data_IF_726613006322
#
_entry.id   IF_726613006322
#
_cell.length_a   1.000
_cell.length_b   1.000
_cell.length_c   1.000
_cell.angle_alpha   90.00
_cell.angle_beta   90.00
_cell.angle_gamma   90.00
#
_symmetry.space_group_name_H-M   'P 1'
#
loop_
_entity.id
_entity.type
_entity.pdbx_description
1 polymer ?
#
# COMPACT_ATOMS: atom_id res chain seq x y z
N UNK A 1 -22.04 13.73 13.60
CA UNK A 1 -19.84 13.75 13.44
C UNK A 1 -19.70 13.00 13.23
N UNK A 2 -19.51 11.71 14.36
CA UNK A 2 -18.87 10.60 13.75
C UNK A 2 -19.17 10.01 11.98
N UNK A 3 -20.40 9.97 11.53
CA UNK A 3 -20.82 9.34 10.64
C UNK A 3 -19.75 10.03 9.32
N UNK A 4 -19.46 11.65 9.78
CA UNK A 4 -18.69 12.43 8.45
C UNK A 4 -17.26 11.88 8.58
N UNK A 5 -16.83 11.39 10.07
CA UNK A 5 -15.31 11.18 9.89
C UNK A 5 -15.15 9.58 9.44
N UNK A 6 -16.40 8.63 9.52
CA UNK A 6 -16.33 7.11 9.13
C UNK A 6 -16.35 7.15 7.55
N UNK A 7 -17.10 8.06 7.09
CA UNK A 7 -17.60 8.75 5.67
C UNK A 7 -15.41 8.93 4.85
N UNK A 8 -15.22 9.58 5.45
CA UNK A 8 -14.10 9.69 5.29
C UNK A 8 -12.84 8.65 5.16
N UNK A 9 -13.04 8.35 6.57
CA UNK A 9 -12.43 7.10 6.61
C UNK A 9 -12.32 6.11 5.45
N UNK A 10 -14.13 5.33 5.02
CA UNK A 10 -14.17 4.46 4.30
C UNK A 10 -13.13 4.82 2.82
N UNK A 11 -13.77 6.49 2.31
CA UNK A 11 -13.03 7.36 1.18
C UNK A 11 -11.49 6.75 1.50
N UNK A 12 -10.81 7.09 2.59
CA UNK A 12 -9.89 7.28 2.54
C UNK A 12 -8.94 5.25 1.78
N UNK A 13 -9.74 5.15 2.75
CA UNK A 13 -9.66 3.09 2.58
C UNK A 13 -9.69 2.89 0.76
N UNK A 14 -10.76 2.96 0.02
CA UNK A 14 -10.64 3.19 -0.87
C UNK A 14 -9.98 3.70 -1.62
N UNK A 15 -9.67 4.84 -1.67
CA UNK A 15 -8.50 5.58 -2.72
C UNK A 15 -6.96 4.72 -2.55
N UNK A 16 -6.77 4.43 -1.23
CA UNK A 16 -5.39 3.88 -0.62
C UNK A 16 -5.49 2.58 -1.78
N UNK A 17 -6.65 1.88 -1.36
CA UNK A 17 -6.40 0.41 -1.50
C UNK A 17 -6.59 0.14 -3.10
N UNK A 18 -7.29 1.25 -3.70
CA UNK A 18 -7.56 0.91 -5.22
C UNK A 18 -6.02 1.06 -6.06
N UNK A 19 -5.20 2.11 -5.50
CA UNK A 19 -3.87 2.45 -6.11
C UNK A 19 -2.63 1.49 -5.76
N UNK A 20 -3.36 0.51 -4.31
CA UNK A 20 -2.36 -0.78 -3.84
C UNK A 20 -2.26 -1.44 -4.72
N UNK A 21 -3.27 -2.31 -4.78
CA UNK A 21 -4.00 -2.92 -5.82
C UNK A 21 -3.52 -3.11 -7.06
N UNK A 22 -4.12 -2.12 -7.83
CA UNK A 22 -3.77 -1.49 -9.11
C UNK A 22 -1.92 -1.62 -9.82
N UNK A 23 -1.34 -1.02 -8.51
CA UNK A 23 0.34 -1.16 -9.41
C UNK A 23 1.28 -1.96 -9.41
N UNK A 24 0.91 -2.99 -9.06
CA UNK A 24 1.63 -4.44 -9.03
C UNK A 24 1.44 -4.68 -10.32
N UNK A 25 -0.31 -5.25 -10.62
CA UNK A 25 -0.27 -5.38 -11.97
C UNK A 25 -0.02 -4.57 -13.21
N UNK A 26 0.06 -3.25 -13.01
CA UNK A 26 0.59 -2.26 -13.97
C UNK A 26 2.18 -2.30 -14.26
N UNK A 27 2.63 -2.34 -12.86
CA UNK A 27 4.52 -2.88 -12.87
C UNK A 27 4.93 -3.88 -13.76
N UNK A 28 3.99 -5.12 -13.41
CA UNK A 28 4.14 -6.09 -14.12
C UNK A 28 3.59 -6.61 -15.78
N UNK A 29 3.13 -5.36 -16.25
CA UNK A 29 2.46 -5.10 -17.52
C UNK A 29 3.77 -4.83 -18.75
N UNK A 30 5.24 -4.43 -17.79
CA UNK A 30 6.04 -3.71 -19.01
C UNK A 30 6.89 -5.02 -19.04
N UNK A 31 7.60 -5.24 -20.89
CA UNK A 31 8.47 -6.18 -21.45
C UNK A 31 9.67 -5.98 -21.18
N UNK A 32 9.76 -4.60 -21.80
CA UNK A 32 11.14 -3.68 -21.96
C UNK A 32 11.82 -3.11 -21.08
N UNK A 33 12.81 -2.52 -20.95
CA UNK A 33 13.67 -1.66 -19.85
C UNK A 33 13.22 -0.28 -20.04
N UNK A 34 12.73 0.09 -21.43
CA UNK A 34 12.25 1.52 -21.69
C UNK A 34 10.81 1.86 -21.40
N UNK A 35 10.07 0.67 -21.54
CA UNK A 35 8.41 0.36 -20.72
C UNK A 35 8.76 0.29 -19.18
N UNK A 36 9.45 -0.23 -18.55
CA UNK A 36 9.87 -0.57 -17.21
C UNK A 36 10.18 0.58 -16.52
N UNK A 37 10.81 1.38 -16.87
CA UNK A 37 11.41 2.90 -16.60
C UNK A 37 10.49 3.88 -16.60
N UNK A 38 9.74 3.89 -17.66
CA UNK A 38 8.09 4.34 -17.78
C UNK A 38 7.28 4.45 -17.00
N UNK A 39 6.84 3.13 -16.77
CA UNK A 39 5.86 2.16 -15.70
C UNK A 39 6.14 2.80 -13.85
N UNK A 40 7.28 2.44 -14.04
CA UNK A 40 7.89 2.54 -12.45
C UNK A 40 8.03 4.07 -12.62
N UNK A 41 8.44 4.88 -13.39
CA UNK A 41 8.40 6.62 -12.65
C UNK A 41 6.85 7.11 -12.58
N UNK A 42 6.06 6.72 -13.51
CA UNK A 42 4.83 7.12 -13.36
C UNK A 42 4.39 6.28 -12.13
N UNK A 43 4.18 5.45 -11.63
CA UNK A 43 3.67 4.81 -10.76
C UNK A 43 4.11 5.74 -9.46
N UNK A 44 5.67 5.53 -9.29
CA UNK A 44 6.44 7.01 -8.32
C UNK A 44 5.58 8.00 -7.74
N UNK A 45 5.43 8.63 -9.05
CA UNK A 45 4.97 9.95 -9.34
C UNK A 45 3.08 9.85 -8.71
N UNK A 46 2.52 8.63 -9.19
CA UNK A 46 1.08 8.33 -8.24
C UNK A 46 1.21 7.87 -6.64
N UNK A 47 2.49 7.62 -6.13
CA UNK A 47 2.72 7.09 -5.40
C UNK A 47 2.09 8.14 -3.86
N UNK A 48 1.63 9.44 -4.45
CA UNK A 48 1.36 10.21 -3.39
C UNK A 48 -0.73 10.41 -2.95
N UNK A 49 -0.92 9.39 -3.91
CA UNK A 49 -2.34 8.78 -3.98
C UNK A 49 -2.28 7.93 -3.08
N UNK A 50 -1.71 6.54 -2.63
CA UNK A 50 -1.60 5.94 -1.41
C UNK A 50 -1.06 6.45 -0.03
N UNK A 51 -0.56 7.53 -0.82
CA UNK A 51 0.14 7.97 0.99
C UNK A 51 -0.65 8.82 1.64
N UNK A 52 -1.72 9.84 0.80
CA UNK A 52 -2.67 10.74 1.55
C UNK A 52 -3.87 9.79 1.79
N UNK A 53 -4.38 8.45 1.36
CA UNK A 53 -5.28 7.67 1.85
C UNK A 53 -4.78 7.09 2.92
N UNK A 54 -3.81 6.95 2.96
CA UNK A 54 -3.31 5.92 4.20
C UNK A 54 -2.83 6.79 5.57
N UNK A 55 -2.65 8.18 5.16
CA UNK A 55 -2.73 9.03 6.46
C UNK A 55 -3.96 9.59 7.20
N UNK A 56 -4.56 9.99 5.84
CA UNK A 56 -6.02 9.68 6.33
C UNK A 56 -7.11 8.50 6.89
N UNK A 57 -6.80 7.95 6.52
CA UNK A 57 -7.55 6.22 7.23
C UNK A 57 -6.70 6.11 8.48
N UNK A 58 -5.60 6.03 8.93
CA UNK A 58 -5.26 5.94 10.41
C UNK A 58 -5.62 7.46 11.18
N UNK A 59 -5.48 8.66 10.58
CA UNK A 59 -6.43 9.96 11.50
C UNK A 59 -7.63 10.12 11.68
N UNK A 60 -8.42 9.68 10.56
CA UNK A 60 -9.79 8.67 10.76
C UNK A 60 -10.07 8.05 11.93
N UNK A 61 -9.25 6.78 11.93
CA UNK A 61 -9.28 5.72 12.28
C UNK A 61 -9.54 6.23 13.76
N UNK A 62 -8.43 6.79 14.32
CA UNK A 62 -7.97 7.09 15.87
C UNK A 62 -8.93 8.09 15.80
N UNK A 63 -9.56 9.16 14.70
CA UNK A 63 -10.61 9.97 15.49
C UNK A 63 -12.06 9.55 15.52
N UNK A 64 -12.28 7.94 14.95
CA UNK A 64 -13.78 7.75 15.75
C UNK A 64 -13.81 7.46 16.97
N UNK A 65 -12.45 6.51 17.06
CA UNK A 65 -12.03 6.12 18.61
C UNK A 65 -12.01 6.72 19.98
N UNK A 66 -11.66 8.62 19.29
CA UNK A 66 -11.82 9.18 20.58
C UNK A 66 -13.41 10.23 20.42
N UNK A 67 -13.81 9.86 19.25
CA UNK A 67 -15.12 10.12 19.34
C UNK A 67 -16.06 8.94 20.19
N UNK A 68 -15.44 7.63 20.27
CA UNK A 68 -16.48 6.53 20.57
C UNK A 68 -15.56 5.74 21.43
N UNK A 69 -14.96 6.32 22.65
CA UNK A 69 -14.01 5.08 23.25
C UNK A 69 -13.96 3.88 23.60
N UNK A 70 -15.07 3.60 23.24
CA UNK A 70 -14.86 2.08 23.89
C UNK A 70 -14.43 1.29 22.55
N UNK A 71 -14.08 1.75 21.11
CA UNK A 71 -13.32 1.71 20.70
C UNK A 71 -12.15 0.86 20.76
N UNK A 72 -10.83 2.01 22.04
CA UNK A 72 -9.90 1.07 22.48
C UNK A 72 -9.83 0.31 23.06
N UNK A 73 -10.72 -0.52 23.82
CA UNK A 73 -10.96 -1.98 24.21
C UNK A 73 -11.71 -3.34 23.34
N UNK A 74 -12.28 -2.59 22.14
CA UNK A 74 -12.19 -3.80 21.48
C UNK A 74 -11.01 -4.50 20.77
N UNK A 75 -10.93 -5.56 20.83
CA UNK A 75 -9.62 -6.42 20.48
C UNK A 75 -9.66 -6.09 18.82
N UNK A 76 -10.11 -6.47 17.68
CA UNK A 76 -10.25 -6.37 16.75
C UNK A 76 -9.74 -4.96 16.15
N UNK A 77 -10.72 -3.80 16.95
CA UNK A 77 -9.88 -2.55 16.74
C UNK A 77 -8.34 -2.03 16.88
N UNK A 78 -7.72 -3.13 17.93
CA UNK A 78 -6.83 -2.59 18.52
C UNK A 78 -5.75 -3.54 17.87
N UNK A 79 -6.18 -4.36 17.51
CA UNK A 79 -5.39 -5.82 16.30
C UNK A 79 -5.39 -4.90 14.99
N UNK A 80 -6.23 -4.38 14.44
CA UNK A 80 -5.97 -3.14 12.81
C UNK A 80 -5.46 -2.61 13.48
N UNK A 81 -4.88 -1.96 14.26
CA UNK A 81 -4.26 -0.89 14.25
C UNK A 81 -2.65 -1.08 14.61
N UNK A 82 -2.81 -2.02 15.37
CA UNK A 82 -1.18 -3.00 15.29
C UNK A 82 -1.14 -3.65 13.38
N UNK A 83 -1.48 -4.44 13.11
CA UNK A 83 -1.34 -4.91 11.67
C UNK A 83 -1.50 -3.83 10.68
N UNK A 84 -1.78 -2.31 10.86
CA UNK A 84 -1.76 -1.46 10.02
C UNK A 84 -0.25 -0.28 9.70
N UNK A 85 0.10 -1.04 11.36
CA UNK A 85 1.43 -0.11 11.98
C UNK A 85 2.73 -1.03 11.21
N UNK A 86 2.36 -2.27 11.25
CA UNK A 86 3.16 -3.55 10.74
C UNK A 86 3.13 -3.09 8.85
N UNK A 87 2.53 -3.43 8.11
CA UNK A 87 1.87 -2.79 7.20
C UNK A 87 2.52 -1.66 6.89
N UNK A 88 2.52 -0.39 7.30
CA UNK A 88 3.31 0.92 7.11
C UNK A 88 4.54 0.84 6.57
N UNK A 89 4.80 0.04 7.51
CA UNK A 89 6.91 -0.72 7.17
C UNK A 89 7.27 -1.09 5.73
N UNK A 90 6.02 -1.97 5.70
CA UNK A 90 6.21 -2.30 4.60
C UNK A 90 5.70 -1.11 2.70
N UNK A 91 4.73 -0.42 3.00
CA UNK A 91 4.20 0.20 1.95
C UNK A 91 5.14 1.75 2.13
N UNK A 92 5.44 2.78 3.38
CA UNK A 92 5.95 3.77 3.59
C UNK A 92 7.38 3.73 3.19
N UNK A 93 8.46 1.93 3.89
CA UNK A 93 9.44 2.17 3.72
C UNK A 93 9.90 0.89 3.15
N UNK A 94 9.80 -0.41 2.88
CA UNK A 94 10.57 -1.27 1.97
C UNK A 94 10.09 -1.23 0.49
N UNK A 95 8.66 -0.92 -0.03
CA UNK A 95 8.37 -0.87 -1.63
C UNK A 95 8.88 -0.13 -2.19
N UNK A 96 8.57 1.15 -1.20
CA UNK A 96 9.52 2.55 -1.97
C UNK A 96 10.55 2.64 -2.34
N UNK A 97 12.23 1.81 -1.29
CA UNK A 97 13.30 1.46 -1.48
C UNK A 97 13.09 1.08 -2.79
N UNK A 98 12.71 -0.49 -2.89
CA UNK A 98 12.77 -1.57 -3.72
C UNK A 98 12.52 -0.76 -5.30
N UNK A 99 11.50 -0.05 -5.23
CA UNK A 99 10.97 0.49 -6.58
C UNK A 99 12.11 1.35 -7.12
N UNK A 100 12.77 2.10 -6.24
CA UNK A 100 13.55 3.23 -6.48
C UNK A 100 14.78 2.32 -6.88
N UNK A 101 15.58 1.39 -6.38
CA UNK A 101 16.69 0.37 -6.76
C UNK A 101 16.35 -0.25 -8.05
N UNK A 102 15.37 -0.72 -8.51
CA UNK A 102 14.70 -1.33 -9.60
C UNK A 102 15.07 0.26 -10.82
N UNK A 103 14.43 0.88 -10.77
CA UNK A 103 14.87 2.18 -11.64
C UNK A 103 16.36 2.54 -11.61
N UNK A 104 16.47 2.20 -10.80
CA UNK A 104 18.64 2.58 -10.56
C UNK A 104 19.27 1.65 -11.91
N UNK A 105 18.87 0.23 -11.51
CA UNK A 105 19.22 -0.40 -12.30
C UNK A 105 19.06 -0.64 -13.92
N UNK A 106 17.91 0.00 -14.22
CA UNK A 106 17.27 -0.07 -15.49
C UNK A 106 17.90 1.13 -15.85
N UNK A 107 18.02 2.55 -15.37
CA UNK A 107 19.12 3.72 -15.88
C UNK A 107 20.12 2.77 -16.49
N UNK A 108 21.21 2.18 -15.52
CA UNK A 108 21.91 1.61 -16.18
C UNK A 108 22.31 0.56 -17.32
N UNK A 109 21.21 0.23 -17.38
CA UNK A 109 20.62 -0.78 -18.84
C UNK A 109 21.02 0.24 -20.43
N UNK A 110 21.33 -0.51 -21.17
CA UNK A 110 21.39 -0.18 -22.71
C UNK A 110 20.67 -1.04 -23.53
N UNK A 111 20.31 -1.99 -23.36
CA UNK A 111 19.42 -2.99 -23.71
C UNK A 111 17.90 -2.84 -23.85
N UNK A 112 17.10 -3.52 -24.70
CA UNK A 112 15.87 -3.59 -24.11
C UNK A 112 15.52 -4.92 -23.43
N UNK A 113 16.47 -5.94 -23.10
CA UNK A 113 15.71 -7.29 -22.53
C UNK A 113 15.76 -6.51 -21.32
N UNK A 114 15.00 -6.94 -20.03
CA UNK A 114 14.84 -6.60 -18.49
C UNK A 114 16.09 -7.18 -17.81
N UNK A 115 16.67 -6.30 -17.27
CA UNK A 115 17.93 -7.55 -16.23
C UNK A 115 17.64 -8.03 -15.47
N UNK A 116 18.32 -9.36 -15.18
CA UNK A 116 17.75 -10.44 -14.20
C UNK A 116 18.21 -10.03 -12.79
N UNK A 117 18.93 -8.92 -12.62
CA UNK A 117 18.98 -8.32 -11.14
C UNK A 117 17.70 -7.32 -11.17
N UNK A 118 17.17 -6.65 -12.36
CA UNK A 118 15.84 -6.29 -12.18
C UNK A 118 14.82 -7.28 -11.71
N UNK A 119 14.25 -8.41 -12.59
CA UNK A 119 13.84 -9.47 -12.54
C UNK A 119 13.67 -10.00 -11.13
N UNK A 120 14.60 -10.29 -10.09
CA UNK A 120 14.84 -10.73 -8.93
C UNK A 120 14.82 -9.85 -7.87
N UNK A 121 14.65 -8.48 -8.14
CA UNK A 121 14.10 -7.54 -7.03
C UNK A 121 12.22 -7.58 -7.36
N UNK A 122 11.99 -7.51 -8.35
CA UNK A 122 10.53 -7.33 -8.86
C UNK A 122 9.79 -8.44 -8.27
N UNK A 123 10.55 -9.27 -8.35
CA UNK A 123 10.16 -10.66 -7.53
C UNK A 123 9.89 -10.44 -6.07
N UNK A 124 11.08 -9.68 -5.90
CA UNK A 124 10.42 -9.52 -3.84
C UNK A 124 9.74 -8.37 -3.44
N UNK A 125 9.56 -7.35 -4.56
CA UNK A 125 8.60 -6.15 -4.36
C UNK A 125 6.99 -7.42 -5.01
N UNK A 126 7.27 -7.84 -5.05
CA UNK A 126 5.90 -9.09 -5.26
C UNK A 126 5.38 -9.62 -4.05
N UNK A 127 6.40 -10.33 -3.53
CA UNK A 127 5.99 -10.87 -1.94
C UNK A 127 5.82 -9.83 -0.80
N UNK A 128 6.04 -8.88 -0.89
CA UNK A 128 5.86 -8.05 -0.30
C UNK A 128 4.59 -7.18 -0.41
N UNK A 129 4.50 -7.18 -1.40
CA UNK A 129 2.72 -6.79 -2.18
C UNK A 129 1.46 -7.94 -2.06
N UNK A 130 1.80 -9.06 -2.28
CA UNK A 130 1.06 -9.97 -1.61
C UNK A 130 0.96 -10.00 -0.02
N UNK A 131 1.92 -9.94 1.01
CA UNK A 131 1.50 -9.43 1.99
C UNK A 131 1.08 -8.28 2.40
N UNK A 132 1.32 -6.93 1.91
CA UNK A 132 0.20 -6.19 1.90
C UNK A 132 -1.36 -6.39 1.35
N UNK A 133 -1.20 -6.72 0.70
CA UNK A 133 -2.67 -7.21 0.13
C UNK A 133 -3.52 -8.18 1.38
N UNK A 134 -2.96 -9.32 1.44
CA UNK A 134 -3.33 -10.07 2.46
C UNK A 134 -3.82 -9.56 3.73
N UNK A 135 -2.74 -8.70 4.60
CA UNK A 135 -2.77 -8.06 5.36
C UNK A 135 -4.35 -6.71 5.25
N UNK A 136 -4.19 -6.23 3.83
CA UNK A 136 -5.51 -5.17 3.73
C UNK A 136 -6.49 -5.85 3.38
N UNK A 137 -6.63 -7.35 2.88
CA UNK A 137 -8.07 -7.77 3.40
C UNK A 137 -8.34 -8.43 4.87
N UNK A 138 -7.63 -8.77 5.62
CA UNK A 138 -7.55 -9.05 7.06
C UNK A 138 -8.72 -7.56 7.79
N UNK A 139 -7.53 -6.53 7.47
CA UNK A 139 -7.96 -5.60 7.94
C UNK A 139 -9.41 -5.18 7.77
N UNK A 140 -9.71 -5.72 6.64
CA UNK A 140 -11.45 -5.12 5.73
C UNK A 140 -11.95 -6.40 6.81
N UNK A 141 -11.86 -7.51 6.97
CA UNK A 141 -12.69 -8.49 7.41
C UNK A 141 -12.47 -7.84 8.91
N UNK A 142 -11.77 -7.59 9.66
CA UNK A 142 -11.77 -6.61 10.94
C UNK A 142 -12.73 -5.96 11.14
N UNK A 143 -12.71 -4.48 10.35
CA UNK A 143 -13.38 -3.84 10.31
C UNK A 143 -15.27 -3.65 10.35
N UNK A 144 -15.19 -5.39 9.62
CA UNK A 144 -16.86 -5.44 8.85
C UNK A 144 -17.10 -6.08 9.83
N UNK A 145 -16.81 -7.54 10.23
CA UNK A 145 -17.02 -8.87 10.94
C UNK A 145 -17.10 -8.16 12.82
N UNK A 146 -15.90 -7.67 13.07
CA UNK A 146 -15.75 -7.01 14.27
C UNK A 146 -15.86 -8.20 15.40
N UNK A 147 -14.98 -9.24 15.18
CA UNK A 147 -15.38 -10.64 16.03
C UNK A 147 -14.87 -10.82 17.46
N UNK A 148 -14.14 -9.71 18.23
CA UNK A 148 -13.83 -9.46 19.26
C UNK A 148 -13.24 -8.12 19.63
#
# INVERSE_FOLDING_TARGET
MYIYVLFVHIAAAVMGLGAAFAFPLIAKSARTVSQAKFVLSMLKRLEILPKIGSILLLLTGIGMAILEPSLFKAGWYIASIAIYLAVQVIVAGILPRQMNKQLQILHTENGERLPESYKRLSKLSARWEKVTHAAAFILIVLMVFKPF
#
